data_IF_241328979973
#
_entry.id   IF_241328979973
#
_cell.length_a   1.000
_cell.length_b   1.000
_cell.length_c   1.000
_cell.angle_alpha   90.00
_cell.angle_beta   90.00
_cell.angle_gamma   90.00
#
_symmetry.space_group_name_H-M   'P 1'
#
loop_
_entity.id
_entity.type
_entity.pdbx_description
1 polymer ?
#
# COMPACT_ATOMS: atom_id res chain seq x y z
N UNK A 1 -15.41 -80.87 -23.35
CA UNK A 1 -16.21 -81.52 -22.93
C UNK A 1 -17.42 -80.39 -22.14
N UNK A 2 -18.65 -81.01 -22.07
CA UNK A 2 -19.60 -80.81 -20.86
C UNK A 2 -20.10 -81.50 -19.82
N UNK A 3 -20.41 -80.93 -18.86
CA UNK A 3 -21.49 -79.96 -18.35
C UNK A 3 -20.71 -79.05 -17.07
N UNK A 4 -21.07 -78.82 -16.47
CA UNK A 4 -22.44 -78.05 -15.90
C UNK A 4 -22.41 -77.27 -14.86
N UNK A 5 -23.76 -77.13 -13.83
CA UNK A 5 -24.14 -75.92 -12.94
C UNK A 5 -23.89 -76.13 -11.84
N UNK A 6 -23.78 -75.27 -10.83
CA UNK A 6 -24.30 -74.96 -9.58
C UNK A 6 -24.17 -73.75 -9.03
N UNK A 7 -25.64 -73.39 -8.51
CA UNK A 7 -25.51 -71.91 -7.41
C UNK A 7 -26.30 -72.38 -6.06
N UNK A 8 -25.08 -71.80 -5.27
CA UNK A 8 -25.62 -71.70 -4.05
C UNK A 8 -25.32 -70.39 -3.50
N UNK A 9 -26.32 -69.43 -2.62
CA UNK A 9 -26.52 -68.32 -2.55
C UNK A 9 -26.13 -68.55 -0.95
N UNK A 10 -25.18 -67.79 -0.44
CA UNK A 10 -25.04 -67.23 1.18
C UNK A 10 -24.69 -65.99 0.89
N UNK A 11 -25.58 -64.81 1.67
CA UNK A 11 -25.65 -63.34 2.05
C UNK A 11 -24.75 -63.14 3.45
N UNK A 12 -24.04 -62.39 3.52
CA UNK A 12 -23.62 -61.73 4.61
C UNK A 12 -23.00 -60.31 4.52
N UNK A 13 -23.46 -59.77 4.65
CA UNK A 13 -23.97 -58.27 4.59
C UNK A 13 -23.09 -57.97 6.27
N UNK A 14 -21.80 -57.47 5.91
CA UNK A 14 -21.02 -56.55 7.35
C UNK A 14 -20.46 -55.21 6.34
N UNK A 15 -21.44 -54.14 7.05
CA UNK A 15 -20.90 -52.79 6.80
C UNK A 15 -19.73 -51.96 7.87
N UNK A 16 -18.87 -52.24 7.32
CA UNK A 16 -17.49 -51.43 8.17
C UNK A 16 -17.08 -50.01 7.61
N UNK A 17 -17.82 -49.14 8.37
CA UNK A 17 -17.83 -47.82 7.67
C UNK A 17 -16.33 -47.49 8.40
N UNK A 18 -15.27 -47.05 7.32
CA UNK A 18 -13.70 -46.68 7.92
C UNK A 18 -13.98 -44.69 7.68
N UNK A 19 -13.78 -44.35 8.65
CA UNK A 19 -14.00 -43.01 8.98
C UNK A 19 -12.30 -42.56 8.28
N UNK A 20 -11.74 -41.90 7.80
CA UNK A 20 -10.42 -41.67 7.92
C UNK A 20 -10.17 -40.06 8.51
N UNK A 21 -10.49 -40.16 9.87
CA UNK A 21 -9.05 -39.50 10.87
C UNK A 21 -8.08 -39.08 9.73
N UNK A 22 -7.89 -37.77 8.97
CA UNK A 22 -6.62 -37.14 8.84
C UNK A 22 -5.74 -36.82 10.00
N UNK A 23 -4.80 -37.55 10.42
CA UNK A 23 -3.95 -37.25 11.17
C UNK A 23 -2.51 -36.38 10.01
N UNK A 24 -3.08 -34.92 10.49
CA UNK A 24 -1.74 -34.51 10.26
C UNK A 24 -0.62 -34.45 11.53
N UNK A 25 0.62 -34.16 10.84
CA UNK A 25 1.57 -34.41 12.12
C UNK A 25 1.90 -33.14 12.50
N UNK A 26 1.83 -33.39 13.88
CA UNK A 26 2.08 -32.32 14.82
C UNK A 26 3.66 -32.12 15.07
N UNK A 27 4.20 -31.22 14.52
CA UNK A 27 5.78 -30.87 14.61
C UNK A 27 5.48 -30.02 16.03
N UNK A 28 7.53 -30.25 16.79
CA UNK A 28 7.73 -30.07 18.17
C UNK A 28 7.67 -28.54 18.44
N UNK A 29 7.19 -27.94 19.29
CA UNK A 29 7.56 -26.42 20.06
C UNK A 29 9.04 -26.64 20.22
N UNK A 30 9.77 -25.93 19.36
CA UNK A 30 11.51 -25.43 19.57
C UNK A 30 10.89 -24.21 20.67
N UNK A 31 11.87 -23.98 21.68
CA UNK A 31 11.51 -23.51 23.08
C UNK A 31 12.97 -22.62 22.92
N UNK A 32 12.92 -21.10 22.78
CA UNK A 32 13.58 -20.17 23.40
C UNK A 32 14.71 -19.66 22.45
N UNK A 33 14.53 -19.29 21.24
CA UNK A 33 15.64 -18.09 20.49
C UNK A 33 14.94 -16.62 20.19
N UNK A 34 15.68 -15.59 20.63
CA UNK A 34 15.22 -14.46 20.51
C UNK A 34 14.80 -14.22 18.93
N UNK A 35 13.47 -14.13 18.43
CA UNK A 35 13.43 -13.93 16.59
C UNK A 35 11.93 -14.29 16.52
N UNK A 36 11.16 -15.45 17.09
CA UNK A 36 10.31 -16.30 17.22
C UNK A 36 9.40 -15.09 16.71
N UNK A 37 8.26 -15.40 15.44
CA UNK A 37 7.14 -14.14 14.80
C UNK A 37 5.76 -14.19 15.87
N UNK A 38 5.55 -12.99 16.01
CA UNK A 38 4.25 -13.12 16.67
C UNK A 38 3.19 -12.77 15.60
N UNK A 39 2.46 -14.60 15.39
CA UNK A 39 1.54 -14.10 13.85
C UNK A 39 -0.12 -14.01 15.21
N UNK A 40 -0.55 -13.42 14.21
CA UNK A 40 -2.22 -13.05 14.64
C UNK A 40 -3.01 -13.01 13.40
N UNK A 41 -4.14 -13.47 12.96
CA UNK A 41 -5.14 -13.57 12.38
C UNK A 41 -5.85 -12.13 12.12
N UNK A 42 -6.50 -11.53 11.00
CA UNK A 42 -7.33 -11.25 10.77
C UNK A 42 -8.48 -11.21 10.03
N UNK A 43 -9.84 -11.32 10.46
CA UNK A 43 -10.85 -11.95 9.45
C UNK A 43 -11.42 -10.24 9.07
N UNK A 44 -11.69 -10.16 8.27
CA UNK A 44 -12.18 -9.17 7.93
C UNK A 44 -13.40 -9.24 7.20
N UNK A 45 -14.58 -8.75 7.39
CA UNK A 45 -16.03 -8.47 6.37
C UNK A 45 -16.86 -7.01 6.37
N UNK A 46 -17.59 -7.00 5.95
CA UNK A 46 -17.97 -5.64 5.40
C UNK A 46 -18.56 -5.02 6.93
N UNK A 47 -18.75 -5.27 8.00
CA UNK A 47 -19.25 -5.29 9.24
C UNK A 47 -18.55 -5.74 11.03
N UNK A 48 -16.93 -6.42 9.91
CA UNK A 48 -16.43 -6.53 11.05
C UNK A 48 -15.22 -6.94 11.51
N UNK A 49 -14.28 -6.62 12.11
CA UNK A 49 -12.59 -6.51 11.92
C UNK A 49 -12.38 -7.92 13.46
N UNK A 50 -12.28 -9.10 12.95
CA UNK A 50 -11.94 -9.76 13.97
C UNK A 50 -10.40 -10.23 14.33
N UNK A 51 -9.76 -9.52 15.45
CA UNK A 51 -8.24 -9.70 15.30
C UNK A 51 -8.39 -10.96 16.26
N UNK A 52 -7.49 -12.36 16.04
CA UNK A 52 -7.89 -13.20 17.14
C UNK A 52 -6.89 -13.09 18.16
N UNK A 53 -6.01 -11.94 18.45
CA UNK A 53 -5.08 -12.04 19.58
C UNK A 53 -4.91 -10.43 19.97
N UNK A 54 -5.59 -9.41 20.65
CA UNK A 54 -5.48 -8.22 21.02
C UNK A 54 -4.87 -8.12 21.88
N UNK A 55 -3.56 -8.81 21.68
CA UNK A 55 -2.15 -8.42 23.14
C UNK A 55 -0.95 -9.14 22.16
N UNK A 56 -0.11 -8.49 22.30
CA UNK A 56 1.43 -9.03 21.81
C UNK A 56 2.44 -8.01 22.49
N UNK A 57 3.56 -8.59 21.88
CA UNK A 57 5.00 -8.05 22.76
C UNK A 57 5.82 -6.88 21.67
N UNK A 58 6.68 -6.13 22.42
CA UNK A 58 7.35 -5.39 21.23
C UNK A 58 8.50 -6.10 20.57
N UNK A 59 8.53 -5.69 19.18
CA UNK A 59 9.21 -6.31 18.20
C UNK A 59 8.35 -6.33 17.03
N UNK A 60 8.33 -7.93 15.86
CA UNK A 60 7.56 -7.82 14.80
C UNK A 60 6.48 -8.45 14.80
N UNK A 61 5.44 -8.10 14.82
CA UNK A 61 4.12 -8.77 14.19
C UNK A 61 3.88 -8.67 13.22
N UNK A 62 3.42 -9.78 12.82
CA UNK A 62 2.90 -10.26 11.65
C UNK A 62 1.49 -10.41 11.74
N UNK A 63 0.13 -9.84 11.06
CA UNK A 63 -1.28 -9.62 11.27
C UNK A 63 -1.43 -10.59 9.52
N UNK A 64 -2.05 -11.68 9.41
CA UNK A 64 -2.33 -12.32 8.19
C UNK A 64 -3.89 -11.67 8.10
N UNK A 65 -4.12 -11.10 7.14
CA UNK A 65 -5.35 -10.40 6.89
C UNK A 65 -6.06 -11.17 6.04
N UNK A 66 -7.28 -11.84 6.35
CA UNK A 66 -8.19 -12.73 5.24
C UNK A 66 -9.80 -11.52 4.75
N UNK A 67 -9.94 -11.42 3.86
CA UNK A 67 -11.19 -10.51 3.64
C UNK A 67 -12.42 -11.87 3.25
N UNK A 68 -13.45 -12.05 4.08
CA UNK A 68 -14.61 -12.46 3.27
C UNK A 68 -15.92 -11.24 3.63
N UNK A 69 -15.46 -10.23 3.46
CA UNK A 69 -16.94 -9.84 2.99
C UNK A 69 -17.09 -9.48 1.46
N UNK A 70 -18.11 -8.87 1.26
CA UNK A 70 -18.18 -8.56 0.13
C UNK A 70 -17.50 -7.17 -0.74
N UNK A 71 -17.41 -6.40 0.20
CA UNK A 71 -16.24 -5.27 -0.68
C UNK A 71 -14.56 -5.41 -0.80
N UNK A 72 -13.71 -4.40 -1.11
CA UNK A 72 -12.88 -4.18 -1.02
C UNK A 72 -12.49 -3.89 -0.02
N UNK A 73 -11.45 -4.43 1.05
CA UNK A 73 -11.04 -3.42 2.46
C UNK A 73 -9.78 -3.35 2.48
N UNK A 74 -8.81 -2.31 3.18
CA UNK A 74 -7.66 -2.52 3.85
C UNK A 74 -7.54 -2.98 5.05
N UNK A 75 -6.27 -2.95 5.53
CA UNK A 75 -6.00 -3.43 7.13
C UNK A 75 -5.28 -2.69 7.64
N UNK A 76 -5.49 -1.59 8.75
CA UNK A 76 -4.34 -0.37 8.91
C UNK A 76 -4.04 -0.80 10.51
N UNK A 77 -2.79 -0.89 11.27
CA UNK A 77 -2.01 -0.83 12.44
C UNK A 77 -2.26 0.83 12.44
N UNK A 78 -2.68 1.88 13.67
CA UNK A 78 -2.54 3.06 13.73
C UNK A 78 -1.79 2.86 15.39
N UNK A 79 -0.62 4.11 15.33
CA UNK A 79 -0.59 4.63 16.73
C UNK A 79 -1.58 5.78 17.40
N UNK A 80 -1.17 6.32 18.12
CA UNK A 80 -2.01 7.42 19.16
C UNK A 80 -1.56 8.71 17.94
N UNK A 81 -2.54 9.61 17.84
CA UNK A 81 -3.51 10.57 16.84
C UNK A 81 -3.03 9.78 15.55
N UNK A 82 -3.84 8.69 15.33
CA UNK A 82 -4.27 8.26 13.88
C UNK A 82 -3.08 8.15 13.06
N UNK A 83 -2.12 8.14 13.27
CA UNK A 83 -0.52 7.87 12.50
C UNK A 83 -0.16 6.76 12.49
N UNK A 84 -0.60 6.21 10.86
CA UNK A 84 -0.12 4.68 10.38
C UNK A 84 1.05 4.29 10.60
N UNK A 85 1.19 2.71 11.37
CA UNK A 85 2.19 2.15 11.75
C UNK A 85 2.59 1.66 10.36
N UNK A 86 1.41 1.16 9.59
CA UNK A 86 1.95 0.37 8.37
C UNK A 86 0.28 -0.19 7.98
N UNK A 87 0.09 -0.44 6.84
CA UNK A 87 -0.92 -1.29 6.29
C UNK A 87 -0.83 -2.43 5.43
N UNK A 88 -1.46 -3.26 4.65
CA UNK A 88 -1.52 -3.91 3.79
C UNK A 88 -3.35 -3.75 3.34
N UNK A 89 -3.45 -3.09 1.68
CA UNK A 89 -4.53 -2.10 1.34
C UNK A 89 -5.05 -3.68 0.03
N UNK A 90 -6.43 -2.87 -0.68
CA UNK A 90 -6.51 -3.45 -1.59
C UNK A 90 -7.07 -5.26 -1.28
N UNK A 91 -7.43 -5.70 -0.22
CA UNK A 91 -7.95 -6.78 -0.13
C UNK A 91 -9.38 -7.16 -0.44
N UNK A 92 -8.87 -7.75 -1.58
CA UNK A 92 -10.49 -7.83 -2.47
C UNK A 92 -11.20 -9.04 -1.68
N UNK A 93 -12.22 -9.66 -2.11
CA UNK A 93 -13.20 -10.60 -1.58
C UNK A 93 -12.74 -12.02 -1.74
N UNK A 94 -12.33 -13.11 -0.56
CA UNK A 94 -11.15 -14.42 -0.65
C UNK A 94 -10.33 -13.97 -0.79
N UNK A 95 -9.70 -12.96 -0.93
CA UNK A 95 -7.90 -12.34 -1.11
C UNK A 95 -7.55 -12.52 0.38
N UNK A 96 -5.97 -12.76 0.29
CA UNK A 96 -4.92 -13.03 1.51
C UNK A 96 -4.01 -12.11 1.64
N UNK A 97 -3.83 -11.33 2.50
CA UNK A 97 -2.37 -10.34 2.61
C UNK A 97 -1.77 -10.59 3.76
N UNK A 98 -0.70 -9.57 4.27
CA UNK A 98 0.24 -10.23 4.89
C UNK A 98 1.16 -8.68 5.31
N UNK A 99 0.98 -8.22 5.89
CA UNK A 99 0.95 -7.07 7.05
C UNK A 99 1.74 -7.76 8.27
N UNK A 100 3.36 -6.82 8.59
CA UNK A 100 4.49 -7.01 9.45
C UNK A 100 4.61 -5.36 10.07
N UNK A 101 4.31 -5.45 11.32
CA UNK A 101 4.59 -4.05 12.00
C UNK A 101 5.61 -4.41 13.12
N UNK A 102 6.59 -3.32 13.28
CA UNK A 102 7.34 -3.10 14.50
C UNK A 102 7.06 -3.12 15.20
N UNK A 103 6.65 -3.03 16.46
CA UNK A 103 6.54 -2.34 17.51
C UNK A 103 7.30 -1.82 18.64
N UNK A 104 7.79 -0.39 18.28
CA UNK A 104 8.72 0.12 19.20
C UNK A 104 9.23 -0.35 21.08
N UNK A 105 7.87 0.62 21.10
CA UNK A 105 7.26 0.36 22.58
C UNK A 105 6.09 -0.32 23.18
N UNK A 106 5.64 -0.42 24.19
CA UNK A 106 4.68 -0.78 24.91
C UNK A 106 3.65 0.36 25.21
N UNK A 107 2.04 -0.33 24.70
CA UNK A 107 1.02 0.80 24.88
C UNK A 107 -0.30 0.26 24.50
N UNK A 108 -1.09 1.05 24.09
CA UNK A 108 -2.52 0.58 23.02
C UNK A 108 -2.05 1.40 22.13
N UNK A 109 -2.61 0.27 20.74
CA UNK A 109 -2.13 0.73 19.79
C UNK A 109 -3.80 0.44 19.10
N UNK A 110 -3.70 0.52 17.81
CA UNK A 110 -4.89 0.49 17.10
C UNK A 110 -5.28 -0.46 15.37
N UNK A 111 -5.71 -1.93 15.42
CA UNK A 111 -6.21 -2.33 14.61
C UNK A 111 -7.63 -1.65 14.09
N UNK A 112 -7.18 -1.78 12.33
CA UNK A 112 -8.69 -1.24 11.63
C UNK A 112 -8.38 -2.31 10.59
N UNK A 113 -9.83 -2.28 9.97
CA UNK A 113 -9.88 -2.87 8.29
C UNK A 113 -10.90 -1.90 7.96
N UNK A 114 -11.30 -1.46 6.69
CA UNK A 114 -11.77 -0.68 6.08
C UNK A 114 -12.79 -1.09 5.08
N UNK A 115 -14.16 -1.32 5.33
CA UNK A 115 -14.40 -2.48 4.25
C UNK A 115 -15.46 -1.34 3.20
N UNK A 116 -14.48 -1.42 1.67
CA UNK A 116 -15.03 0.16 0.69
C UNK A 116 -14.24 1.39 0.74
N UNK A 117 -13.05 1.07 1.51
CA UNK A 117 -11.66 2.04 1.77
C UNK A 117 -12.02 3.41 1.99
N UNK A 118 -13.30 3.49 2.89
CA UNK A 118 -13.51 4.61 3.01
C UNK A 118 -13.73 5.03 4.77
N UNK A 119 -13.29 6.12 4.97
CA UNK A 119 -13.85 6.42 6.70
C UNK A 119 -13.05 5.73 7.16
N UNK A 120 -12.76 5.74 9.31
CA UNK A 120 -12.57 5.67 10.01
C UNK A 120 -12.44 3.99 10.26
N UNK A 121 -13.31 2.89 9.66
CA UNK A 121 -13.01 1.92 9.24
C UNK A 121 -13.77 0.78 10.87
N UNK A 122 -13.57 0.05 11.06
CA UNK A 122 -14.06 -1.04 12.05
C UNK A 122 -12.73 -1.10 12.50
N UNK A 123 -12.28 -0.18 14.10
CA UNK A 123 -10.96 -0.12 14.71
C UNK A 123 -11.35 -0.83 16.05
N UNK A 124 -10.55 -1.58 16.61
CA UNK A 124 -9.94 -1.95 17.86
C UNK A 124 -8.72 -2.09 18.84
N UNK A 125 -8.71 -2.23 19.79
CA UNK A 125 -7.31 -1.90 20.96
C UNK A 125 -6.93 -2.79 20.51
N UNK A 126 -5.94 -2.68 20.44
CA UNK A 126 -4.42 -3.75 20.56
C UNK A 126 -3.17 -3.50 21.22
N UNK A 127 -2.74 -4.47 22.00
CA UNK A 127 -2.14 -3.76 22.84
C UNK A 127 -0.60 -4.68 23.16
N UNK A 128 0.31 -4.08 22.80
CA UNK A 128 1.76 -3.88 23.10
C UNK A 128 2.49 -3.95 24.81
N UNK A 129 3.14 -4.77 25.14
CA UNK A 129 3.40 -5.60 26.43
C UNK A 129 5.28 -5.60 26.01
N UNK A 130 6.05 -5.74 27.29
CA UNK A 130 7.13 -5.35 27.17
C UNK A 130 8.18 -4.05 27.67
N UNK A 131 9.99 -4.55 26.42
CA UNK A 131 10.42 -3.14 27.06
C UNK A 131 10.78 -2.66 25.78
N UNK A 132 10.91 -1.47 25.76
CA UNK A 132 11.02 -0.74 24.53
C UNK A 132 12.38 -0.74 23.85
N UNK A 133 12.18 -1.33 22.58
CA UNK A 133 13.29 -1.99 21.44
C UNK A 133 13.83 -0.91 20.47
N UNK A 134 15.27 -0.55 20.10
CA UNK A 134 15.18 0.01 19.59
C UNK A 134 15.38 -0.49 18.25
N UNK A 135 14.99 -0.24 16.99
CA UNK A 135 14.82 -0.52 15.44
C UNK A 135 16.22 0.04 14.98
N UNK A 136 16.53 -0.89 13.65
CA UNK A 136 17.63 0.41 12.98
C UNK A 136 18.60 1.38 12.75
N UNK A 137 19.30 0.75 14.58
CA UNK A 137 19.63 2.18 15.27
C UNK A 137 21.48 2.09 14.95
N UNK A 138 21.53 0.97 14.33
CA UNK A 138 23.18 0.87 13.45
C UNK A 138 22.82 0.04 12.20
N UNK A 139 24.50 0.50 11.78
CA UNK A 139 24.61 -0.31 10.47
C UNK A 139 23.82 -0.57 9.03
N UNK A 140 23.35 -1.63 8.09
CA UNK A 140 22.86 -1.57 7.39
C UNK A 140 21.27 -0.65 7.01
N UNK A 141 20.88 -1.55 8.47
CA UNK A 141 19.86 -1.18 8.87
C UNK A 141 19.40 0.42 8.74
N UNK A 142 20.39 1.32 9.76
CA UNK A 142 20.44 3.01 10.09
C UNK A 142 20.38 3.23 8.70
N UNK A 143 21.32 2.79 8.42
CA UNK A 143 22.09 3.16 6.59
C UNK A 143 20.90 3.14 5.24
N UNK A 144 19.91 2.58 5.93
CA UNK A 144 18.77 2.49 4.89
C UNK A 144 17.60 3.43 5.37
N UNK A 145 17.38 3.51 6.43
CA UNK A 145 16.72 4.62 7.27
C UNK A 145 16.96 5.82 6.68
N UNK A 146 18.28 6.31 6.94
CA UNK A 146 19.10 7.71 6.54
C UNK A 146 19.17 7.58 5.25
N UNK A 147 18.90 7.11 4.41
CA UNK A 147 19.10 6.97 2.91
C UNK A 147 17.70 7.34 2.35
N UNK A 148 16.13 6.48 2.86
CA UNK A 148 15.43 7.00 2.56
C UNK A 148 14.27 8.02 2.56
N UNK A 149 15.06 8.85 4.16
CA UNK A 149 14.87 9.86 4.56
C UNK A 149 15.24 10.83 3.55
N UNK A 150 16.59 11.12 3.58
CA UNK A 150 16.74 11.56 2.54
C UNK A 150 16.05 11.32 0.52
N UNK A 151 15.96 10.68 0.64
CA UNK A 151 15.11 10.43 -0.46
C UNK A 151 13.43 11.32 -0.74
N UNK A 152 12.69 10.75 0.40
CA UNK A 152 11.82 11.64 0.90
C UNK A 152 11.63 13.33 1.08
N UNK A 153 12.60 13.53 1.48
CA UNK A 153 12.91 14.91 1.90
C UNK A 153 12.81 15.22 0.50
N UNK A 154 13.69 14.78 -0.46
CA UNK A 154 14.25 15.22 -2.10
C UNK A 154 13.10 15.54 -2.99
N UNK A 155 11.93 14.55 -2.06
CA UNK A 155 10.68 14.73 -3.28
C UNK A 155 9.97 15.55 -2.78
N UNK A 156 10.18 15.80 -1.43
CA UNK A 156 9.04 16.97 -0.59
C UNK A 156 9.57 18.35 -1.33
N UNK A 157 10.60 18.55 -1.16
CA UNK A 157 11.45 19.80 -1.94
C UNK A 157 10.99 19.95 -3.68
N UNK A 158 11.32 19.38 -4.16
CA UNK A 158 11.21 18.70 -5.60
C UNK A 158 9.39 19.25 -5.75
N UNK A 159 8.54 18.54 -4.73
CA UNK A 159 7.19 18.87 -4.93
C UNK A 159 6.70 20.33 -4.32
N UNK A 160 7.37 20.76 -3.66
CA UNK A 160 7.20 22.53 -3.17
C UNK A 160 7.44 23.47 -4.17
N UNK A 161 8.71 22.73 -4.64
CA UNK A 161 9.12 24.02 -6.02
C UNK A 161 7.93 23.41 -7.40
N UNK A 162 7.92 22.73 -7.57
CA UNK A 162 6.77 22.47 -8.51
C UNK A 162 5.52 22.44 -8.65
N UNK A 163 4.69 22.75 -7.27
CA UNK A 163 3.23 22.41 -6.83
C UNK A 163 3.08 24.39 -6.57
N UNK A 164 4.31 24.88 -6.43
CA UNK A 164 4.61 26.42 -6.43
C UNK A 164 4.05 27.23 -7.50
N UNK A 165 4.73 26.38 -8.96
CA UNK A 165 5.29 27.47 -9.97
C UNK A 165 3.54 26.85 -10.32
N UNK A 166 2.80 25.71 -10.48
CA UNK A 166 1.39 24.91 -10.64
C UNK A 166 0.06 25.97 -10.16
N UNK A 167 0.47 26.74 -8.91
CA UNK A 167 -0.25 27.40 -8.25
C UNK A 167 -0.28 28.50 -8.73
N UNK A 168 1.10 29.30 -9.13
CA UNK A 168 1.53 30.48 -9.98
C UNK A 168 0.61 30.53 -11.09
N UNK A 169 0.52 29.93 -12.07
CA UNK A 169 0.00 29.34 -13.29
C UNK A 169 -1.96 29.25 -13.06
N UNK A 170 -2.07 29.03 -12.00
CA UNK A 170 -3.32 28.85 -11.61
C UNK A 170 -3.57 30.21 -11.04
N UNK A 171 -3.23 30.90 -9.94
CA UNK A 171 -3.40 31.76 -10.11
C UNK A 171 -3.13 33.33 -11.02
N UNK A 172 -2.23 33.30 -11.73
CA UNK A 172 -2.08 33.95 -13.05
C UNK A 172 -3.38 33.74 -13.82
N UNK A 173 -4.28 32.95 -13.60
CA UNK A 173 -5.28 32.14 -14.96
C UNK A 173 -4.79 31.79 -16.29
N UNK A 174 -3.53 31.26 -16.32
CA UNK A 174 -2.71 30.44 -17.22
C UNK A 174 -3.18 28.86 -16.87
N UNK A 175 -4.31 28.71 -17.93
CA UNK A 175 -5.15 27.47 -17.95
C UNK A 175 -4.16 26.78 -18.90
N UNK A 176 -3.51 27.36 -19.92
CA UNK A 176 -3.01 26.12 -20.43
C UNK A 176 -1.37 25.66 -19.41
N UNK A 177 -0.66 26.65 -19.23
CA UNK A 177 0.39 26.26 -18.62
C UNK A 177 0.32 25.59 -17.26
N UNK A 178 -1.03 25.91 -16.38
CA UNK A 178 -1.56 25.09 -15.37
C UNK A 178 -1.58 23.62 -15.59
N UNK A 179 -2.61 23.43 -16.59
CA UNK A 179 -2.31 21.94 -16.97
C UNK A 179 -1.37 21.55 -17.57
N UNK A 180 -0.54 21.70 -18.19
CA UNK A 180 1.00 21.53 -18.39
C UNK A 180 1.60 21.20 -17.57
N UNK A 181 1.65 21.50 -16.32
CA UNK A 181 2.35 21.71 -14.91
C UNK A 181 1.74 20.35 -14.39
N UNK A 182 0.42 20.76 -14.16
CA UNK A 182 -0.07 19.37 -13.04
C UNK A 182 0.11 18.68 -12.88
N UNK A 183 0.50 17.29 -13.98
CA UNK A 183 0.84 16.11 -13.57
C UNK A 183 2.17 16.08 -13.61
N UNK A 184 2.63 16.94 -13.77
CA UNK A 184 4.18 16.97 -13.72
C UNK A 184 4.58 17.57 -12.07
N UNK A 185 3.83 17.82 -11.62
CA UNK A 185 3.67 18.43 -10.14
C UNK A 185 3.46 17.22 -9.32
N UNK A 186 2.40 16.28 -9.48
CA UNK A 186 1.88 15.16 -8.64
C UNK A 186 3.02 14.02 -8.61
N UNK A 187 3.71 14.02 -9.46
CA UNK A 187 4.71 12.87 -9.73
C UNK A 187 5.61 12.76 -8.51
N UNK A 188 5.89 14.21 -7.70
CA UNK A 188 6.62 14.09 -6.38
C UNK A 188 6.17 13.63 -4.97
N UNK A 189 4.84 13.66 -5.39
CA UNK A 189 3.74 13.25 -3.90
C UNK A 189 3.53 11.67 -3.89
N UNK A 190 3.17 11.32 -5.28
CA UNK A 190 3.04 9.79 -5.84
C UNK A 190 4.04 8.91 -5.36
N UNK A 191 5.21 9.42 -5.57
CA UNK A 191 6.88 8.83 -4.79
C UNK A 191 6.59 8.13 -3.68
N UNK A 192 5.85 9.08 -3.03
CA UNK A 192 5.90 8.56 -1.35
C UNK A 192 4.79 9.03 -0.94
N UNK A 193 3.60 8.64 -1.67
CA UNK A 193 2.30 8.54 -1.28
C UNK A 193 2.10 8.12 0.47
N UNK A 194 2.41 6.52 0.66
CA UNK A 194 2.84 5.60 1.56
C UNK A 194 3.37 6.56 2.70
N UNK A 195 4.27 7.69 2.88
CA UNK A 195 4.56 8.55 3.92
C UNK A 195 4.10 9.49 3.82
N UNK A 196 3.28 10.14 3.29
CA UNK A 196 2.13 11.30 3.04
C UNK A 196 0.92 10.95 3.64
N UNK A 197 0.26 9.61 3.41
CA UNK A 197 -0.78 9.38 4.12
C UNK A 197 -0.86 8.84 5.41
N UNK A 198 0.42 8.10 5.95
CA UNK A 198 0.97 8.12 7.36
C UNK A 198 1.11 9.58 7.91
N UNK A 199 0.56 10.61 7.76
CA UNK A 199 0.49 11.80 8.58
C UNK A 199 -1.22 12.28 9.07
N UNK A 200 -1.07 12.85 10.04
CA UNK A 200 -2.62 12.80 11.05
C UNK A 200 -2.84 14.02 10.56
N UNK A 201 -4.51 14.45 10.91
CA UNK A 201 -5.57 15.22 10.38
C UNK A 201 -6.00 15.36 8.95
N UNK A 202 -5.65 13.97 8.56
CA UNK A 202 -6.37 13.90 6.71
C UNK A 202 -5.55 14.88 6.42
N UNK A 203 -4.57 14.82 6.17
CA UNK A 203 -2.57 15.57 5.27
C UNK A 203 -3.27 15.13 4.26
N UNK A 204 -3.36 13.89 3.72
CA UNK A 204 -3.52 13.27 2.29
C UNK A 204 -4.70 13.76 1.85
N UNK A 205 -5.81 13.09 2.39
CA UNK A 205 -7.08 13.88 1.90
C UNK A 205 -7.22 15.02 1.20
N UNK A 206 -6.23 16.14 2.57
CA UNK A 206 -6.20 17.49 1.85
C UNK A 206 -6.00 17.95 0.47
N UNK A 207 -4.26 16.78 0.38
CA UNK A 207 -3.63 17.37 -0.65
C UNK A 207 -4.45 16.42 -1.84
N UNK A 208 -4.88 15.44 -1.74
CA UNK A 208 -5.27 14.67 -2.72
C UNK A 208 -6.69 13.46 -2.85
N UNK A 209 -7.34 14.06 -1.81
CA UNK A 209 -8.86 13.59 -2.00
C UNK A 209 -9.24 13.81 -3.33
N UNK A 210 -10.27 12.20 -3.90
CA UNK A 210 -10.72 12.37 -5.35
C UNK A 210 -12.51 12.78 -4.95
N UNK A 211 -13.07 12.87 -5.96
CA UNK A 211 -14.25 13.52 -5.45
C UNK A 211 -14.69 12.23 -5.34
N UNK A 212 -14.99 11.47 -6.08
CA UNK A 212 -15.76 9.55 -5.47
C UNK A 212 -15.61 9.84 -4.19
N UNK A 213 -14.58 9.83 -3.54
CA UNK A 213 -14.51 9.10 -2.19
C UNK A 213 -14.96 10.07 -0.84
N UNK A 214 -15.00 11.31 -1.52
CA UNK A 214 -15.71 12.54 -0.85
C UNK A 214 -17.17 11.80 0.17
N UNK A 215 -17.17 12.45 1.29
CA UNK A 215 -18.01 11.76 2.43
C UNK A 215 -19.14 13.07 2.15
N UNK A 216 -20.39 13.13 2.82
CA UNK A 216 -21.02 13.89 2.89
C UNK A 216 -21.31 14.85 4.01
N UNK A 217 -20.38 16.32 3.61
CA UNK A 217 -20.10 17.31 4.61
C UNK A 217 -18.76 17.44 4.69
N UNK A 218 -18.16 16.63 4.31
CA UNK A 218 -16.58 17.14 4.37
C UNK A 218 -15.85 18.26 3.15
N UNK A 219 -14.80 19.06 3.17
CA UNK A 219 -14.27 19.95 2.41
C UNK A 219 -13.67 19.36 1.66
N UNK A 220 -13.48 19.60 0.19
CA UNK A 220 -13.01 19.22 -0.40
C UNK A 220 -11.67 20.08 -0.77
N UNK A 221 -10.61 19.47 -1.21
CA UNK A 221 -9.31 20.84 -1.67
C UNK A 221 -8.37 19.81 -2.18
N UNK A 222 -6.91 20.32 -2.28
CA UNK A 222 -6.15 19.42 -2.93
C UNK A 222 -6.19 19.35 -4.43
N UNK A 223 -5.35 18.29 -5.49
CA UNK A 223 -5.07 19.06 -6.53
C UNK A 223 -6.06 18.12 -7.28
N UNK A 224 -7.03 17.07 -7.26
CA UNK A 224 -8.46 16.77 -7.71
C UNK A 224 -9.63 17.87 -7.87
N UNK A 225 -9.66 18.26 -6.76
CA UNK A 225 -10.17 20.07 -6.59
C UNK A 225 -9.66 20.97 -7.48
N UNK A 226 -8.26 20.89 -7.95
CA UNK A 226 -7.97 22.08 -8.77
C UNK A 226 -8.11 21.57 -10.29
N UNK A 227 -7.88 20.53 -10.29
CA UNK A 227 -7.79 19.37 -11.77
C UNK A 227 -9.30 19.33 -12.30
N UNK A 228 -10.67 19.18 -11.62
CA UNK A 228 -11.81 19.64 -12.41
C UNK A 228 -11.46 20.96 -12.37
N UNK A 229 -10.85 22.29 -11.42
CA UNK A 229 -11.69 23.61 -11.89
C UNK A 229 -10.70 23.48 -13.57
N UNK A 230 -9.59 23.20 -13.25
CA UNK A 230 -8.87 23.20 -14.98
C UNK A 230 -9.57 22.80 -16.12
N UNK A 231 -10.20 21.86 -15.89
CA UNK A 231 -10.78 20.98 -17.05
C UNK A 231 -12.33 20.82 -17.63
N UNK A 232 -13.07 21.11 -15.80
CA UNK A 232 -14.80 20.67 -16.48
C UNK A 232 -15.33 22.11 -15.93
N UNK A 233 -15.48 22.49 -14.83
CA UNK A 233 -15.94 23.63 -13.75
C UNK A 233 -15.42 25.30 -14.51
N UNK A 234 -14.52 25.35 -14.95
CA UNK A 234 -13.49 26.69 -15.09
C UNK A 234 -12.88 27.48 -14.13
N UNK A 235 -11.93 28.11 -13.34
CA UNK A 235 -11.93 28.84 -12.33
C UNK A 235 -12.60 29.02 -11.31
N UNK A 236 -13.54 28.61 -10.12
CA UNK A 236 -14.33 29.24 -8.94
C UNK A 236 -14.10 30.24 -8.42
N UNK A 237 -15.28 30.94 -7.51
CA UNK A 237 -14.73 32.19 -7.01
C UNK A 237 -13.31 31.93 -5.94
N UNK A 238 -13.35 30.49 -5.44
CA UNK A 238 -12.72 30.07 -4.25
C UNK A 238 -11.49 29.69 -4.90
N UNK A 239 -10.86 28.92 -5.85
CA UNK A 239 -9.69 28.29 -6.85
C UNK A 239 -8.34 29.32 -6.01
N UNK A 240 -8.34 30.24 -6.07
CA UNK A 240 -7.09 31.01 -5.40
C UNK A 240 -7.04 30.20 -4.02
N UNK A 241 -7.85 30.12 -2.84
CA UNK A 241 -7.91 29.76 -2.11
C UNK A 241 -7.68 28.79 -1.21
N UNK A 242 -8.41 27.69 -2.50
CA UNK A 242 -7.86 26.18 -2.79
C UNK A 242 -6.14 25.92 -3.01
N UNK A 243 -5.92 26.50 -4.10
CA UNK A 243 -4.26 26.42 -4.43
C UNK A 243 -3.64 27.25 -3.32
N UNK A 244 -4.29 28.63 -2.68
CA UNK A 244 -3.40 28.67 -1.25
C UNK A 244 -3.32 27.74 -0.27
N UNK A 245 -4.46 26.81 -0.08
CA UNK A 245 -4.17 25.45 0.64
C UNK A 245 -3.32 24.83 0.36
N UNK A 246 -3.47 24.15 -0.80
CA UNK A 246 -2.67 23.37 -1.22
C UNK A 246 -0.94 23.53 -0.99
N UNK A 247 -0.51 24.58 -0.84
CA UNK A 247 0.76 24.91 -0.59
C UNK A 247 0.96 24.82 0.74
N UNK A 248 0.12 25.13 1.50
CA UNK A 248 0.25 25.25 3.16
C UNK A 248 0.50 23.82 3.11
N UNK A 249 -0.45 22.96 2.94
CA UNK A 249 -0.43 21.13 3.39
C UNK A 249 0.81 20.40 2.74
N UNK A 250 1.35 20.57 1.43
CA UNK A 250 2.70 20.54 1.42
C UNK A 250 3.36 20.63 2.07
N UNK A 251 3.15 22.36 2.37
CA UNK A 251 4.12 22.88 3.79
C UNK A 251 4.03 21.77 5.24
N UNK A 252 3.07 21.01 5.53
CA UNK A 252 3.12 20.48 6.30
C UNK A 252 3.28 19.49 6.50
N UNK A 253 3.59 18.62 5.06
CA UNK A 253 4.07 17.49 4.95
C UNK A 253 5.82 18.08 4.92
N UNK A 254 5.86 18.36 4.42
CA UNK A 254 7.54 19.40 4.50
C UNK A 254 8.17 19.43 5.63
N UNK A 255 7.33 20.05 6.72
CA UNK A 255 7.71 20.14 7.82
C UNK A 255 7.74 18.91 9.05
N UNK A 256 6.86 18.03 8.58
CA UNK A 256 6.84 16.78 9.04
C UNK A 256 8.23 15.64 9.12
N UNK A 257 8.15 15.37 7.50
CA UNK A 257 9.55 14.64 7.40
C UNK A 257 10.92 15.15 8.04
N UNK A 258 10.90 17.00 7.96
CA UNK A 258 12.15 17.33 8.83
C UNK A 258 11.97 17.11 10.23
N UNK A 259 10.73 16.56 10.95
CA UNK A 259 10.54 16.81 12.56
C UNK A 259 11.47 15.65 12.94
N UNK A 260 11.81 15.97 13.83
CA UNK A 260 12.56 14.73 14.58
C UNK A 260 12.49 13.49 15.47
N UNK A 261 11.30 13.66 15.57
CA UNK A 261 10.06 12.19 15.84
C UNK A 261 9.48 11.92 14.56
N UNK A 262 10.26 12.25 13.71
CA UNK A 262 9.28 11.72 11.82
C UNK A 262 10.24 10.41 12.17
N UNK A 263 9.23 9.10 12.54
CA UNK A 263 9.75 7.60 12.46
C UNK A 263 9.19 6.84 11.25
N UNK A 264 10.34 6.68 10.78
CA UNK A 264 10.57 5.41 9.88
C UNK A 264 11.56 4.56 9.82
N UNK A 265 11.34 3.32 9.57
CA UNK A 265 12.29 2.04 9.29
C UNK A 265 12.14 1.40 8.13
N UNK A 266 12.88 0.31 7.94
CA UNK A 266 13.01 -0.72 6.94
C UNK A 266 11.84 -1.24 6.91
N UNK A 267 10.76 -1.83 8.10
CA UNK A 267 9.81 -2.57 7.48
C UNK A 267 8.88 -1.45 6.98
N UNK A 268 8.55 -0.24 7.50
CA UNK A 268 7.79 0.49 7.20
C UNK A 268 8.18 0.91 5.18
N UNK A 269 9.70 1.19 4.99
CA UNK A 269 9.91 1.38 3.82
C UNK A 269 9.33 -0.20 3.25
N UNK A 270 9.75 -1.12 3.16
CA UNK A 270 9.72 -2.34 2.45
C UNK A 270 7.72 -2.25 2.36
N UNK A 271 7.04 -2.09 3.08
CA UNK A 271 5.71 -1.92 3.38
C UNK A 271 4.91 -0.82 2.33
N UNK A 272 5.44 0.40 2.32
CA UNK A 272 4.94 0.80 1.51
C UNK A 272 5.37 0.85 -0.14
N UNK A 273 6.59 -0.16 -0.42
CA UNK A 273 7.18 -0.03 -1.47
C UNK A 273 6.21 -1.20 -1.83
N UNK A 274 5.18 -1.97 -1.22
CA UNK A 274 4.01 -2.65 -1.85
C UNK A 274 2.59 -2.12 -2.02
N UNK A 275 2.77 -1.19 -0.97
CA UNK A 275 1.31 -0.43 -1.25
C UNK A 275 0.88 0.38 -2.57
N UNK A 276 2.18 1.33 -2.83
CA UNK A 276 2.25 1.45 -4.38
C UNK A 276 2.19 0.90 -5.44
N UNK A 277 2.19 -0.48 -5.22
CA UNK A 277 1.72 -1.07 -6.53
C UNK A 277 0.41 -1.95 -6.19
N UNK A 278 0.18 -2.26 -5.15
CA UNK A 278 -1.32 -2.60 -4.85
C UNK A 278 -2.49 -1.83 -5.59
N UNK A 279 -2.03 -0.39 -4.84
CA UNK A 279 -2.36 0.69 -5.49
C UNK A 279 -3.11 0.78 -7.00
N UNK A 280 -1.83 0.81 -7.75
CA UNK A 280 -2.25 1.21 -9.16
C UNK A 280 -2.47 -0.33 -9.79
N UNK A 281 -2.38 -1.43 -9.18
CA UNK A 281 -2.69 -2.78 -9.65
C UNK A 281 -4.50 -2.54 -9.69
N UNK A 282 -5.18 -1.93 -8.46
CA UNK A 282 -6.35 -2.39 -7.77
C UNK A 282 -7.75 -1.00 -8.23
N UNK A 283 -6.93 0.04 -7.70
CA UNK A 283 -7.79 1.25 -7.85
C UNK A 283 -7.46 1.71 -9.01
N UNK A 284 -6.28 2.85 -9.17
CA UNK A 284 -5.45 3.54 -9.81
C UNK A 284 -5.86 3.05 -11.79
N UNK A 285 -5.65 1.87 -12.20
CA UNK A 285 -6.06 1.22 -13.10
C UNK A 285 -7.33 1.20 -14.14
N UNK A 286 -8.23 2.09 -13.07
CA UNK A 286 -9.27 2.08 -13.73
C UNK A 286 -9.72 3.50 -14.64
N UNK A 287 -8.62 4.15 -14.00
CA UNK A 287 -9.03 5.86 -14.65
C UNK A 287 -9.66 6.54 -14.00
N UNK A 288 -10.02 6.00 -12.20
CA UNK A 288 -10.42 6.73 -11.40
C UNK A 288 -9.43 7.68 -10.74
N UNK A 289 -8.19 7.86 -10.71
CA UNK A 289 -7.36 9.10 -10.49
C UNK A 289 -7.80 10.35 -10.99
N UNK A 290 -7.54 10.20 -11.90
CA UNK A 290 -7.21 11.39 -12.91
C UNK A 290 -8.27 11.67 -13.71
N UNK A 291 -9.58 11.57 -12.94
CA UNK A 291 -11.32 11.81 -13.54
C UNK A 291 -11.35 12.83 -14.29
N UNK A 292 -11.05 13.48 -14.45
CA UNK A 292 -11.72 14.71 -15.50
C UNK A 292 -10.04 14.99 -16.38
N UNK A 293 -8.47 15.03 -15.97
CA UNK A 293 -7.36 15.23 -16.96
C UNK A 293 -7.00 13.89 -17.84
N UNK A 294 -6.90 13.11 -17.01
CA UNK A 294 -6.66 11.35 -17.46
C UNK A 294 -4.99 11.30 -18.00
N UNK A 295 -4.51 11.86 -16.82
CA UNK A 295 -2.97 11.59 -16.47
C UNK A 295 -2.22 10.79 -15.83
N UNK A 296 -2.98 9.38 -15.67
CA UNK A 296 -2.74 8.35 -14.78
C UNK A 296 -1.48 7.97 -15.40
N UNK A 297 -1.18 8.16 -16.11
CA UNK A 297 0.57 7.37 -16.46
C UNK A 297 1.20 7.92 -15.91
N UNK A 298 1.36 9.10 -15.64
CA UNK A 298 2.44 9.99 -14.90
C UNK A 298 2.49 9.58 -13.61
N UNK A 299 1.19 9.03 -12.98
CA UNK A 299 0.65 8.86 -11.74
C UNK A 299 1.27 7.25 -11.21
N UNK A 300 0.74 6.49 -12.26
CA UNK A 300 1.28 5.25 -11.98
C UNK A 300 3.29 4.94 -12.09
N UNK A 301 3.96 5.57 -13.08
CA UNK A 301 4.99 5.77 -12.88
C UNK A 301 5.79 6.31 -12.07
N UNK A 302 5.28 6.93 -11.48
CA UNK A 302 5.42 7.79 -9.99
C UNK A 302 5.41 6.48 -9.07
N UNK A 303 4.84 6.36 -8.71
CA UNK A 303 4.28 4.82 -7.75
C UNK A 303 5.40 3.53 -8.12
N UNK A 304 5.74 3.41 -9.11
CA UNK A 304 6.60 2.36 -9.79
C UNK A 304 7.78 3.05 -9.28
N UNK A 305 8.23 4.21 -9.65
CA UNK A 305 9.88 5.01 -9.58
C UNK A 305 9.94 4.74 -7.57
N UNK A 306 8.91 5.53 -7.00
CA UNK A 306 9.06 5.40 -5.18
C UNK A 306 8.85 4.05 -4.75
N UNK A 307 8.52 2.95 -5.37
CA UNK A 307 8.47 1.72 -5.00
C UNK A 307 9.89 1.19 -4.92
N UNK A 308 10.62 1.64 -6.09
CA UNK A 308 11.53 0.97 -7.09
C UNK A 308 12.69 1.63 -5.87
N UNK A 309 12.60 2.95 -5.20
CA UNK A 309 13.58 3.76 -4.76
C UNK A 309 13.50 3.09 -3.19
N UNK A 310 12.47 2.87 -2.84
CA UNK A 310 12.03 1.85 -1.48
C UNK A 310 12.90 0.26 -1.51
N UNK A 311 12.38 -0.50 -2.30
CA UNK A 311 13.07 -1.64 -2.72
C UNK A 311 14.17 -1.31 -2.93
N UNK A 312 15.40 -0.10 -3.60
CA UNK A 312 16.75 -0.22 -3.63
C UNK A 312 17.15 0.54 -2.76
N UNK A 313 16.57 1.20 -1.70
CA UNK A 313 17.15 1.28 -0.20
C UNK A 313 17.02 0.55 0.71
N UNK A 314 16.77 -0.76 1.01
CA UNK A 314 16.83 -1.78 1.32
C UNK A 314 17.64 -3.39 1.10
N UNK A 315 18.06 -2.97 -0.25
CA UNK A 315 18.91 -3.81 -1.11
C UNK A 315 20.05 -4.66 -0.54
N UNK A 316 20.71 -3.63 0.37
CA UNK A 316 22.14 -3.92 1.11
C UNK A 316 21.42 -4.92 2.66
N UNK A 317 20.10 -5.44 2.93
CA UNK A 317 19.48 -6.32 3.82
C UNK A 317 19.16 -7.59 2.59
N UNK A 318 18.17 -7.04 1.81
CA UNK A 318 17.47 -8.49 0.89
C UNK A 318 18.40 -9.00 0.43
N UNK A 319 19.71 -8.33 -0.60
CA UNK A 319 20.19 -9.35 -1.16
C UNK A 319 21.55 -9.90 -0.21
N UNK A 320 21.77 -9.83 1.01
CA UNK A 320 22.06 -10.67 1.83
C UNK A 320 21.24 -11.51 2.58
N UNK A 321 20.21 -11.61 2.12
CA UNK A 321 19.33 -12.70 3.20
C UNK A 321 18.74 -13.55 2.28
N UNK A 322 18.06 -12.73 1.09
CA UNK A 322 17.54 -13.39 -0.27
C UNK A 322 17.72 -13.26 -1.73
N UNK A 323 19.00 -13.07 -2.01
CA UNK A 323 19.63 -12.80 -3.63
C UNK A 323 18.82 -12.93 -4.84
N UNK A 324 17.87 -13.82 -4.21
CA UNK A 324 16.93 -14.63 -5.53
C UNK A 324 15.65 -13.83 -5.89
N UNK A 325 15.14 -13.22 -4.22
CA UNK A 325 14.35 -12.54 -4.45
C UNK A 325 14.78 -11.34 -5.51
N UNK A 326 16.03 -10.79 -4.84
CA UNK A 326 16.48 -8.74 -5.05
C UNK A 326 16.31 -9.65 -7.26
N UNK A 327 16.99 -10.40 -7.51
CA UNK A 327 16.75 -10.13 -8.99
C UNK A 327 15.86 -11.16 -9.50
N UNK A 328 14.85 -11.24 -8.80
CA UNK A 328 13.51 -11.56 -9.56
C UNK A 328 12.45 -9.85 -9.66
N UNK A 329 12.67 -9.27 -8.64
CA UNK A 329 12.31 -7.61 -8.14
C UNK A 329 12.93 -6.85 -9.17
N UNK A 330 14.07 -7.20 -9.77
CA UNK A 330 14.90 -6.04 -11.08
C UNK A 330 14.25 -6.51 -12.16
N UNK A 331 14.07 -8.15 -12.49
CA UNK A 331 13.21 -8.53 -13.63
C UNK A 331 11.73 -7.64 -13.47
N UNK A 332 11.34 -7.86 -12.78
CA UNK A 332 9.74 -7.75 -12.35
C UNK A 332 9.53 -5.56 -12.98
N UNK A 333 10.06 -5.04 -12.45
CA UNK A 333 10.66 -3.71 -12.56
C UNK A 333 10.68 -2.80 -13.69
N UNK A 334 11.64 -4.02 -14.34
CA UNK A 334 12.09 -3.36 -15.81
C UNK A 334 11.03 -4.23 -17.07
N UNK A 335 10.19 -5.32 -16.55
CA UNK A 335 9.10 -5.26 -17.49
C UNK A 335 8.13 -4.46 -16.95
N UNK A 336 7.69 -3.65 -16.54
CA UNK A 336 6.74 -2.64 -15.82
C UNK A 336 7.10 -1.43 -16.60
N UNK A 337 8.44 -1.10 -16.32
CA UNK A 337 9.16 -0.11 -16.86
C UNK A 337 9.09 0.35 -18.29
N UNK A 338 9.49 -1.22 -19.13
CA UNK A 338 9.05 -1.49 -20.46
C UNK A 338 7.62 -1.61 -21.39
N UNK A 339 6.76 -1.39 -20.21
CA UNK A 339 5.46 -1.33 -20.56
C UNK A 339 4.74 -0.24 -20.54
N UNK A 340 5.35 0.84 -19.13
CA UNK A 340 4.56 1.85 -19.25
C UNK A 340 5.21 2.62 -20.20
N UNK A 341 6.76 2.22 -20.56
CA UNK A 341 7.65 3.02 -22.36
C UNK A 341 6.64 2.99 -23.02
N UNK A 342 6.01 1.96 -23.42
CA UNK A 342 5.18 1.61 -24.59
C UNK A 342 4.17 2.66 -24.79
N UNK A 343 3.53 3.74 -23.76
CA UNK A 343 2.86 4.88 -23.55
C UNK A 343 3.30 5.80 -23.29
N UNK A 344 4.63 6.04 -23.58
CA UNK A 344 5.56 7.58 -23.66
C UNK A 344 5.07 8.60 -24.74
N UNK A 345 4.83 9.61 -24.64
CA UNK A 345 4.71 10.80 -25.94
C UNK A 345 5.85 12.00 -25.48
N UNK A 346 6.94 12.06 -25.99
CA UNK A 346 7.60 12.84 -25.64
C UNK A 346 8.13 13.12 -24.46
N UNK A 347 8.13 13.90 -23.81
CA UNK A 347 8.79 13.91 -22.38
C UNK A 347 7.86 13.31 -21.60
N UNK A 348 6.30 13.25 -21.63
CA UNK A 348 4.73 12.71 -21.08
C UNK A 348 4.74 11.34 -21.31
N UNK A 349 3.10 11.27 -21.15
CA UNK A 349 2.59 9.78 -22.00
C UNK A 349 1.67 10.51 -22.83
N UNK A 350 0.17 9.64 -23.35
CA UNK A 350 -0.69 9.50 -23.67
C UNK A 350 -1.84 9.59 -22.77
N UNK A 351 -2.56 10.39 -22.67
CA UNK A 351 -3.78 10.43 -21.92
C UNK A 351 -4.83 9.09 -21.82
N UNK A 352 -4.90 8.72 -20.10
CA UNK A 352 -5.61 7.36 -20.39
C UNK A 352 -6.48 7.11 -21.01
N UNK A 353 -7.40 8.08 -20.95
CA UNK A 353 -8.64 7.45 -21.72
C UNK A 353 -8.44 7.05 -23.55
N UNK A 354 -7.08 7.14 -24.05
CA UNK A 354 -6.64 6.58 -25.14
C UNK A 354 -6.15 5.07 -24.59
N UNK A 355 -6.17 4.78 -23.51
CA UNK A 355 -5.21 3.19 -22.82
C UNK A 355 -6.52 2.33 -23.31
N UNK A 356 -6.54 1.46 -24.10
CA UNK A 356 -7.44 0.28 -23.86
C UNK A 356 -8.19 -0.52 -23.15
N UNK A 357 -8.83 -1.48 -22.92
CA UNK A 357 -9.12 -2.32 -22.05
C UNK A 357 -7.82 -3.49 -21.94
N UNK A 358 -7.94 -3.68 -23.32
CA UNK A 358 -6.39 -5.16 -22.63
C UNK A 358 -5.33 -4.66 -22.71
N UNK A 359 -5.12 -3.11 -22.93
CA UNK A 359 -3.98 -2.32 -22.41
C UNK A 359 -3.53 -2.53 -20.95
N UNK A 360 -4.89 -1.84 -20.45
CA UNK A 360 -4.91 -2.03 -18.86
C UNK A 360 -4.90 -3.15 -18.42
N UNK A 361 -5.20 -4.01 -18.81
CA UNK A 361 -5.11 -5.51 -18.72
C UNK A 361 -4.00 -5.75 -19.09
N UNK A 362 -2.89 -6.15 -19.51
CA UNK A 362 -1.61 -5.52 -19.75
C UNK A 362 -0.72 -4.92 -18.75
N UNK A 363 -1.52 -4.14 -18.04
CA UNK A 363 -1.16 -3.56 -17.19
C UNK A 363 -0.79 -3.61 -15.63
N UNK A 364 -2.49 -4.14 -15.44
CA UNK A 364 -2.55 -5.00 -14.71
C UNK A 364 -1.74 -6.04 -13.68
N UNK A 365 -1.92 -7.01 -14.71
CA UNK A 365 -1.17 -8.70 -15.17
C UNK A 365 0.55 -7.88 -15.11
N UNK A 366 0.76 -7.13 -14.91
CA UNK A 366 2.35 -7.14 -14.99
C UNK A 366 2.82 -5.93 -13.39
N UNK A 367 1.85 -5.59 -13.07
CA UNK A 367 2.37 -4.64 -11.56
C UNK A 367 1.61 -5.60 -10.81
N UNK A 368 0.41 -6.48 -10.34
CA UNK A 368 0.58 -7.69 -9.57
C UNK A 368 1.31 -8.48 -9.98
N UNK A 369 1.69 -8.89 -10.54
CA UNK A 369 3.15 -9.81 -10.55
C UNK A 369 4.18 -8.79 -10.02
N UNK A 370 4.78 -7.77 -10.55
CA UNK A 370 5.19 -7.01 -9.77
C UNK A 370 5.13 -6.80 -7.89
N UNK A 371 4.22 -6.61 -7.58
CA UNK A 371 3.66 -6.33 -6.40
C UNK A 371 3.97 -7.37 -5.56
N UNK A 372 3.63 -8.85 -5.93
CA UNK A 372 3.97 -10.07 -5.13
C UNK A 372 5.12 -10.04 -4.89
N UNK A 373 5.74 -10.35 -5.74
CA UNK A 373 7.29 -10.07 -5.07
C UNK A 373 8.15 -9.43 -4.61
N UNK A 374 7.79 -7.89 -4.81
CA UNK A 374 7.59 -6.98 -3.53
C UNK A 374 7.25 -7.02 -1.94
N UNK A 375 5.95 -8.16 -2.22
CA UNK A 375 5.29 -8.13 -0.90
C UNK A 375 6.76 -9.41 0.02
N UNK A 376 7.02 -9.89 -0.39
CA UNK A 376 7.99 -10.74 0.16
C UNK A 376 9.15 -10.03 1.03
N UNK A 377 9.87 -8.29 0.63
CA UNK A 377 10.93 -7.58 0.82
C UNK A 377 10.45 -7.27 2.30
N UNK A 378 8.99 -7.12 3.23
CA UNK A 378 8.83 -6.97 3.73
C UNK A 378 9.30 -8.18 5.43
N UNK A 379 8.92 -9.26 4.84
CA UNK A 379 9.15 -10.99 5.50
C UNK A 379 10.50 -10.82 5.20
N UNK A 380 11.71 -10.88 4.39
CA UNK A 380 13.08 -10.79 4.20
C UNK A 380 13.85 -9.77 4.99
N UNK A 381 13.19 -8.53 5.00
CA UNK A 381 13.80 -7.24 5.82
C UNK A 381 13.04 -7.69 7.89
N UNK A 382 12.18 -8.15 7.97
CA UNK A 382 12.01 -8.24 9.13
C UNK A 382 12.31 -9.76 9.52
N UNK A 383 12.84 -10.19 8.86
CA UNK A 383 13.45 -11.89 9.38
C UNK A 383 12.33 -12.97 9.20
N UNK A 384 11.46 -12.79 8.59
CA UNK A 384 10.12 -13.49 8.53
C UNK A 384 9.24 -14.20 7.36
#
# INVERSE_FOLDING_TARGET
>A
MKPSLAYVAAALAMAAGTTLAACTPKEPAESGAAGAGQEITVTATDTSCEVSKTEATTGPVTFKVTNNGSKVTEFYVYDKGDRALGEVENIGSGINRKLIVQFTEPGTYQTACKPGMIGDGIRGDFKITGAAVKLDAEGKFKDATDRYRGYVISQVDALSESAGKFVEAVKAKDIASAKAQYPTSRVYYERIEPVAEAFPNDLDPRIDLREADLQPGEKWTGYHRLEKDLWVTGLQPDTDAIADQLLKDIKELSDGVRAKDFDINTTKIAGGAQTLLDEVARTKISGEEEAFSHTDLWDFQANVDGSQNAVATVRPILDERKPELGQAIDKRFKEVDTLLGKYRKGDGFVFYDTVTQDQRIELAHAIDALSKEVSEVQGVIAGR
#
